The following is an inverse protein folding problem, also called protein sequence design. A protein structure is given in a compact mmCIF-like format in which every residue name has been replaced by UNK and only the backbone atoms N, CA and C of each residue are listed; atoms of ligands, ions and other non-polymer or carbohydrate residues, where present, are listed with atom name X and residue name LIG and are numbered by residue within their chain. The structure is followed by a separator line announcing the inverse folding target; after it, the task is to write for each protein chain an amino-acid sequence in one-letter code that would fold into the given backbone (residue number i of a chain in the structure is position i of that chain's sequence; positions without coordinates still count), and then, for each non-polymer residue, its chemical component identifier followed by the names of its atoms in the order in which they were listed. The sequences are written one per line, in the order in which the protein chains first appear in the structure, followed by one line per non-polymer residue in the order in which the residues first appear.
data_IF_528300427651
#
_entry.id   IF_528300427651
#
_cell.length_a   1.000
_cell.length_b   1.000
_cell.length_c   1.000
_cell.angle_alpha   90.00
_cell.angle_beta   90.00
_cell.angle_gamma   90.00
#
_symmetry.space_group_name_H-M   'P 1'
#
loop_
_entity.id
_entity.type
_entity.pdbx_description
1 polymer ?
#
# COMPACT_ATOMS: atom_id res chain seq x y z
N UNK A 1 41.00 -38.06 17.02
CA UNK A 1 39.81 -38.92 17.25
C UNK A 1 38.82 -39.34 18.17
N UNK A 2 40.05 -40.56 19.06
CA UNK A 2 39.59 -41.47 20.18
C UNK A 2 39.07 -40.49 21.62
N UNK A 3 40.05 -39.46 21.46
CA UNK A 3 40.19 -38.67 23.36
C UNK A 3 39.06 -37.88 23.14
N UNK A 4 38.26 -37.06 21.93
CA UNK A 4 37.44 -36.46 22.03
C UNK A 4 35.76 -37.26 22.12
N UNK A 5 35.95 -38.79 21.59
CA UNK A 5 34.34 -39.21 22.01
C UNK A 5 34.76 -39.93 23.33
N UNK A 6 35.75 -40.32 23.71
CA UNK A 6 35.62 -40.56 24.83
C UNK A 6 35.07 -39.72 26.33
N UNK A 7 35.60 -38.54 26.06
CA UNK A 7 35.12 -37.45 26.44
C UNK A 7 33.75 -36.91 26.38
N UNK A 8 33.50 -37.91 25.38
CA UNK A 8 31.68 -37.01 24.80
C UNK A 8 31.19 -38.28 25.72
N UNK A 9 31.50 -39.64 25.95
CA UNK A 9 30.95 -40.72 26.48
C UNK A 9 31.27 -40.47 27.84
N UNK A 10 32.39 -40.08 28.76
CA UNK A 10 32.35 -39.87 29.94
C UNK A 10 31.69 -39.14 30.45
N UNK A 11 30.72 -37.71 29.88
CA UNK A 11 29.96 -36.80 30.52
C UNK A 11 28.49 -36.37 29.56
N UNK A 12 28.22 -37.64 29.19
CA UNK A 12 26.93 -37.67 28.31
C UNK A 12 25.28 -36.35 28.87
N UNK A 13 25.42 -35.99 29.71
CA UNK A 13 24.23 -35.56 30.34
C UNK A 13 24.86 -33.58 30.34
N UNK A 14 25.75 -33.41 30.51
CA UNK A 14 26.39 -32.10 30.39
C UNK A 14 26.76 -31.73 28.64
N UNK A 15 26.80 -32.75 28.01
CA UNK A 15 27.43 -32.09 26.83
C UNK A 15 25.52 -32.42 26.23
N UNK A 16 24.56 -33.14 26.36
CA UNK A 16 23.05 -33.19 26.06
C UNK A 16 22.64 -32.00 26.95
N UNK A 17 23.21 -30.91 28.10
CA UNK A 17 22.99 -29.96 28.53
C UNK A 17 23.30 -29.11 27.97
N UNK A 18 24.22 -29.07 27.10
CA UNK A 18 25.17 -27.86 26.60
C UNK A 18 24.34 -28.06 24.84
N UNK A 19 24.09 -28.77 24.30
CA UNK A 19 22.87 -28.95 23.10
C UNK A 19 21.75 -28.25 22.90
N UNK A 20 21.04 -28.48 24.04
CA UNK A 20 19.96 -27.83 24.87
C UNK A 20 19.77 -26.43 24.95
N UNK A 21 20.88 -25.92 25.04
CA UNK A 21 21.30 -24.43 26.15
C UNK A 21 21.42 -23.72 24.33
N UNK A 22 22.51 -24.03 23.70
CA UNK A 22 22.43 -23.97 21.99
C UNK A 22 21.47 -23.93 21.24
N UNK A 23 20.57 -24.51 21.56
CA UNK A 23 19.29 -25.04 20.77
C UNK A 23 18.19 -23.85 21.27
N UNK A 24 17.83 -24.14 22.32
CA UNK A 24 16.94 -22.90 22.87
C UNK A 24 17.61 -22.02 22.82
N UNK A 25 18.93 -21.20 22.44
CA UNK A 25 19.52 -20.08 22.18
C UNK A 25 19.35 -19.83 20.68
N UNK A 26 19.50 -20.75 19.49
CA UNK A 26 19.35 -20.52 18.34
C UNK A 26 17.56 -20.41 18.33
N UNK A 27 16.55 -21.29 19.05
CA UNK A 27 15.22 -20.98 18.96
C UNK A 27 14.75 -19.59 19.89
N UNK A 28 15.67 -19.15 20.03
CA UNK A 28 15.13 -17.17 21.00
C UNK A 28 15.69 -16.54 19.63
N UNK A 29 16.15 -16.76 18.50
CA UNK A 29 16.22 -16.00 17.74
C UNK A 29 15.65 -16.15 16.42
N UNK A 30 14.67 -17.23 16.40
CA UNK A 30 13.56 -17.38 15.29
C UNK A 30 12.31 -16.34 15.36
N UNK A 31 12.18 -15.70 16.39
CA UNK A 31 11.28 -14.56 16.44
C UNK A 31 11.61 -13.24 15.78
N UNK A 32 12.59 -13.37 15.37
CA UNK A 32 13.73 -12.17 14.50
C UNK A 32 13.21 -12.65 13.37
N UNK A 33 13.66 -13.70 12.21
CA UNK A 33 13.17 -13.89 11.15
C UNK A 33 12.05 -13.20 10.42
N UNK A 34 12.47 -12.33 9.56
CA UNK A 34 11.52 -11.51 8.41
C UNK A 34 11.56 -12.21 6.97
N UNK A 35 10.50 -12.44 7.16
CA UNK A 35 10.15 -12.68 5.34
C UNK A 35 10.40 -11.74 5.11
N UNK A 36 10.81 -11.18 3.61
CA UNK A 36 10.30 -10.39 2.72
C UNK A 36 10.15 -11.57 1.33
N UNK A 37 8.78 -10.87 1.06
CA UNK A 37 8.34 -11.40 -0.14
C UNK A 37 7.88 -10.74 -1.17
N UNK A 38 9.36 -9.16 -1.67
CA UNK A 38 8.88 -8.39 -2.47
C UNK A 38 9.55 -9.17 -3.35
N UNK A 39 9.44 -8.87 -4.90
CA UNK A 39 10.19 -9.26 -6.10
C UNK A 39 11.49 -8.39 -6.14
N UNK A 40 11.51 -7.34 -5.32
CA UNK A 40 12.96 -6.49 -5.52
C UNK A 40 14.08 -7.57 -4.59
N UNK A 41 13.19 -8.21 -3.81
CA UNK A 41 13.99 -9.18 -2.69
C UNK A 41 14.79 -10.19 -3.41
N UNK A 42 13.94 -10.99 -4.71
CA UNK A 42 14.63 -11.21 -5.68
C UNK A 42 15.73 -10.90 -6.12
N UNK A 43 16.22 -9.92 -6.35
CA UNK A 43 16.93 -9.28 -7.54
C UNK A 43 18.33 -9.22 -6.67
N UNK A 44 19.61 -9.87 -7.61
CA UNK A 44 21.10 -9.17 -6.42
C UNK A 44 20.85 -7.76 -6.17
N UNK A 45 21.27 -7.85 -4.68
CA UNK A 45 21.49 -6.84 -3.72
C UNK A 45 22.91 -5.47 -4.77
N UNK A 46 23.57 -6.18 -5.62
CA UNK A 46 24.56 -5.33 -5.77
C UNK A 46 24.46 -4.93 -8.11
N UNK A 47 23.09 -5.09 -8.41
CA UNK A 47 22.72 -4.95 -9.61
C UNK A 47 22.32 -3.11 -9.52
N UNK A 48 23.13 -2.50 -10.49
CA UNK A 48 23.40 -1.18 -10.75
C UNK A 48 21.66 -0.59 -10.72
N UNK A 49 20.85 -1.36 -12.10
CA UNK A 49 19.72 -0.83 -12.15
C UNK A 49 19.08 -0.89 -10.89
N UNK A 50 19.08 -1.77 -10.10
CA UNK A 50 18.33 -1.30 -9.05
C UNK A 50 18.55 0.25 -8.12
N UNK A 51 20.11 0.39 -8.21
CA UNK A 51 20.31 1.57 -6.91
C UNK A 51 19.99 2.79 -8.67
N UNK A 52 20.16 2.38 -9.60
CA UNK A 52 19.03 3.37 -10.53
C UNK A 52 17.53 3.51 -10.23
N UNK A 53 16.74 2.72 -10.13
CA UNK A 53 15.45 2.75 -9.67
C UNK A 53 15.34 3.25 -8.44
N UNK A 54 16.19 3.02 -7.39
CA UNK A 54 15.81 3.13 -6.01
C UNK A 54 16.06 5.13 -6.17
N UNK A 55 17.12 5.88 -6.75
CA UNK A 55 17.24 6.81 -6.92
C UNK A 55 16.42 7.66 -7.99
N UNK A 56 16.03 7.70 -8.80
CA UNK A 56 14.55 7.77 -9.51
C UNK A 56 13.54 7.82 -8.09
N UNK A 57 13.24 6.88 -7.44
CA UNK A 57 11.73 6.81 -7.20
C UNK A 57 12.16 7.93 -5.61
N UNK A 58 13.43 8.13 -5.24
CA UNK A 58 13.61 8.70 -4.10
C UNK A 58 13.11 10.28 -5.06
N UNK A 59 13.32 10.92 -5.93
CA UNK A 59 13.47 12.27 -6.79
C UNK A 59 11.56 12.21 -7.37
N UNK A 60 11.51 11.13 -8.06
CA UNK A 60 10.07 11.57 -8.60
C UNK A 60 8.77 10.49 -7.36
N UNK A 61 9.33 9.98 -6.40
CA UNK A 61 7.76 9.40 -5.54
C UNK A 61 8.13 8.13 -6.58
N UNK A 62 7.90 7.16 -5.04
CA UNK A 62 7.62 5.58 -5.37
C UNK A 62 6.15 5.68 -6.15
N UNK A 63 5.56 5.07 -7.10
CA UNK A 63 4.69 4.78 -8.33
C UNK A 63 3.62 3.30 -7.67
N UNK A 64 4.05 3.37 -6.38
CA UNK A 64 2.89 1.90 -5.23
C UNK A 64 1.86 2.79 -5.82
N UNK A 65 0.78 2.26 -6.74
CA UNK A 65 -0.61 2.39 -6.83
C UNK A 65 -1.70 1.07 -5.89
N UNK A 66 -2.18 1.91 -4.94
CA UNK A 66 -2.75 0.89 -4.32
C UNK A 66 -4.78 1.46 -4.96
N UNK A 67 -4.89 0.62 -5.77
CA UNK A 67 -6.66 0.54 -5.72
C UNK A 67 -7.35 -0.18 -5.21
N UNK A 68 -8.52 0.67 -5.01
CA UNK A 68 -9.81 0.09 -4.18
C UNK A 68 -10.84 0.56 -4.57
N UNK A 69 -11.35 -0.56 -5.39
CA UNK A 69 -12.54 -1.07 -5.81
C UNK A 69 -14.15 -0.98 -4.67
N UNK A 70 -14.63 -0.27 -5.03
CA UNK A 70 -16.13 -0.72 -3.74
C UNK A 70 -17.22 -0.58 -5.12
N UNK A 71 -17.77 -1.88 -4.04
CA UNK A 71 -19.07 -2.58 -5.14
C UNK A 71 -20.24 -1.93 -4.23
N UNK A 72 -21.33 -1.42 -5.02
CA UNK A 72 -22.86 -1.48 -4.34
C UNK A 72 -23.87 -1.35 -5.62
N UNK A 73 -24.91 -1.62 -5.03
CA UNK A 73 -26.33 -1.71 -5.76
C UNK A 73 -26.17 -0.74 -6.90
N UNK A 74 -25.95 0.95 -6.34
CA UNK A 74 -26.08 2.03 -6.87
C UNK A 74 -24.86 2.83 -6.16
N UNK A 75 -23.46 3.20 -6.93
CA UNK A 75 -22.47 3.90 -6.72
C UNK A 75 -22.79 5.13 -6.50
N UNK A 76 -23.83 5.73 -7.25
CA UNK A 76 -24.58 7.31 -6.83
C UNK A 76 -25.36 7.23 -6.02
N UNK A 77 -25.21 6.87 -4.72
CA UNK A 77 -26.12 7.01 -3.56
C UNK A 77 -25.44 7.84 -2.39
N UNK A 78 -26.11 8.66 -1.62
CA UNK A 78 -25.43 9.77 -0.48
C UNK A 78 -24.89 8.72 0.36
N UNK A 79 -25.25 7.61 0.77
CA UNK A 79 -24.21 6.67 1.99
C UNK A 79 -22.61 6.12 1.13
N UNK A 80 -22.98 5.59 -0.25
CA UNK A 80 -21.75 5.66 -0.52
C UNK A 80 -20.58 6.18 -0.83
N UNK A 81 -21.18 7.65 -0.94
CA UNK A 81 -20.59 8.47 -1.71
C UNK A 81 -19.67 9.07 -0.08
N UNK A 82 -20.31 9.57 0.69
CA UNK A 82 -19.90 10.08 2.21
C UNK A 82 -19.07 8.45 2.33
N UNK A 83 -19.48 7.14 2.35
CA UNK A 83 -18.27 6.05 2.96
C UNK A 83 -17.03 7.04 2.40
N UNK A 84 -17.01 6.83 0.74
CA UNK A 84 -16.37 6.93 -0.18
C UNK A 84 -15.41 8.38 0.49
N UNK A 85 -15.67 9.46 1.23
CA UNK A 85 -15.14 10.76 1.65
C UNK A 85 -14.36 10.41 2.91
N UNK A 86 -15.35 9.70 3.55
CA UNK A 86 -15.32 9.47 4.91
C UNK A 86 -14.01 8.44 4.92
N UNK A 87 -13.59 7.59 4.15
CA UNK A 87 -12.44 6.69 3.70
C UNK A 87 -11.28 7.81 3.27
N UNK A 88 -11.61 8.73 2.42
CA UNK A 88 -10.57 9.25 1.78
C UNK A 88 -9.75 9.99 2.81
N UNK A 89 -10.47 10.69 3.71
CA UNK A 89 -10.18 11.28 5.05
C UNK A 89 -9.27 10.48 5.95
N UNK A 90 -9.72 9.21 5.53
CA UNK A 90 -9.22 8.20 6.61
C UNK A 90 -7.56 8.04 6.30
N UNK A 91 -7.36 7.53 5.10
CA UNK A 91 -6.34 7.09 4.30
C UNK A 91 -5.56 8.62 4.14
N UNK A 92 -5.85 9.53 3.88
CA UNK A 92 -5.21 10.68 3.78
C UNK A 92 -4.21 11.07 5.31
N UNK A 93 -4.95 10.61 6.43
CA UNK A 93 -4.19 10.56 7.80
C UNK A 93 -3.40 9.91 8.15
N UNK A 94 -3.36 8.40 7.03
CA UNK A 94 -2.43 7.54 7.11
C UNK A 94 -0.84 8.08 7.09
N UNK A 95 0.60 7.95 8.12
CA UNK A 95 1.75 8.21 7.52
C UNK A 95 1.98 6.95 6.39
N UNK A 96 2.70 8.04 5.63
CA UNK A 96 3.28 7.19 4.48
C UNK A 96 2.42 7.49 2.80
N UNK A 97 0.86 7.69 3.26
CA UNK A 97 0.20 8.24 2.07
C UNK A 97 0.50 9.61 1.26
N UNK A 98 0.80 9.66 0.29
CA UNK A 98 1.37 10.72 -0.44
C UNK A 98 -0.11 11.70 -1.02
N UNK A 99 -1.37 10.88 -1.73
CA UNK A 99 -2.30 11.35 -2.27
C UNK A 99 -3.37 10.16 -2.42
N UNK A 100 -4.66 10.41 -2.61
CA UNK A 100 -5.58 9.64 -2.24
C UNK A 100 -6.82 10.09 -3.75
N UNK A 101 -7.04 9.46 -4.79
CA UNK A 101 -7.39 9.89 -5.84
C UNK A 101 -8.98 9.05 -5.65
N UNK A 102 -9.77 10.02 -6.06
CA UNK A 102 -11.31 8.83 -6.06
C UNK A 102 -12.07 9.99 -6.87
N UNK A 103 -13.61 9.77 -7.25
CA UNK A 103 -14.42 10.19 -8.13
C UNK A 103 -14.81 11.64 -7.54
N UNK A 104 -14.71 11.86 -6.47
CA UNK A 104 -14.98 13.37 -6.07
C UNK A 104 -14.01 14.61 -6.09
N UNK A 105 -13.29 14.04 -6.01
CA UNK A 105 -12.00 14.90 -5.95
C UNK A 105 -11.29 15.05 -7.21
N UNK A 106 -11.94 13.93 -8.47
CA UNK A 106 -11.51 13.99 -9.80
C UNK A 106 -11.33 15.55 -10.39
N UNK A 107 -10.47 15.86 -11.21
CA UNK A 107 -10.40 16.96 -12.03
C UNK A 107 -10.87 17.33 -13.19
N UNK A 108 -12.27 18.03 -12.83
CA UNK A 108 -13.24 18.25 -14.54
C UNK A 108 -12.42 19.54 -15.31
N UNK A 109 -11.98 18.74 -16.58
CA UNK A 109 -11.31 20.03 -17.56
C UNK A 109 -12.32 20.62 -18.26
N UNK A 110 -12.91 21.74 -18.31
CA UNK A 110 -13.73 22.36 -19.09
C UNK A 110 -13.37 23.46 -20.15
N UNK A 111 -14.12 23.91 -21.02
CA UNK A 111 -13.86 25.33 -22.06
C UNK A 111 -14.48 25.82 -21.21
N UNK A 112 -13.89 26.98 -20.91
CA UNK A 112 -14.70 28.41 -20.58
C UNK A 112 -14.55 29.28 -21.88
N UNK A 113 -15.12 30.36 -21.18
CA UNK A 113 -15.44 31.51 -22.37
C UNK A 113 -13.95 32.42 -22.16
N UNK A 114 -12.82 32.08 -21.06
CA UNK A 114 -11.90 32.67 -21.18
C UNK A 114 -10.99 32.04 -21.42
N UNK A 115 -10.93 30.10 -21.48
CA UNK A 115 -9.58 29.55 -21.49
C UNK A 115 -10.22 28.14 -21.06
N UNK A 116 -9.17 27.46 -20.40
CA UNK A 116 -9.75 25.82 -19.88
C UNK A 116 -9.86 26.33 -18.72
N UNK A 117 -11.14 25.95 -17.68
CA UNK A 117 -11.70 25.77 -16.32
C UNK A 117 -11.33 23.95 -15.73
N UNK A 118 -10.01 24.44 -14.98
CA UNK A 118 -10.10 22.91 -13.87
C UNK A 118 -10.75 22.98 -12.58
N UNK A 119 -12.01 22.11 -12.37
CA UNK A 119 -12.69 22.56 -11.02
C UNK A 119 -13.08 20.60 -10.55
N UNK A 120 -12.98 20.80 -9.30
CA UNK A 120 -12.56 19.27 -8.85
C UNK A 120 -14.42 18.66 -8.99
N UNK A 121 -14.74 17.75 -9.48
CA UNK A 121 -16.01 17.01 -9.57
C UNK A 121 -17.18 17.46 -8.92
N UNK A 122 -16.73 17.48 -7.48
CA UNK A 122 -17.65 17.85 -6.18
C UNK A 122 -16.75 18.84 -5.49
N UNK A 123 -17.44 19.94 -5.77
CA UNK A 123 -17.00 20.90 -4.72
C UNK A 123 -17.50 20.64 -3.01
N UNK A 124 -18.09 19.72 -2.98
CA UNK A 124 -19.36 19.56 -1.75
C UNK A 124 -19.90 18.29 -2.07
N UNK A 125 -19.70 17.72 -0.78
CA UNK A 125 -20.16 15.85 -0.52
C UNK A 125 -21.78 16.46 -0.93
N UNK A 126 -22.21 15.51 -1.94
CA UNK A 126 -23.78 15.72 -2.19
C UNK A 126 -24.46 14.95 -1.09
N UNK A 127 -25.47 15.34 -1.06
CA UNK A 127 -26.33 14.66 0.05
C UNK A 127 -27.89 14.92 -0.79
N UNK A 128 -28.35 15.33 -1.58
CA UNK A 128 -29.53 15.56 -2.15
C UNK A 128 -29.48 14.69 -2.85
N UNK A 129 -30.81 14.56 -3.82
CA UNK A 129 -31.11 13.42 -4.47
C UNK A 129 -31.12 14.22 -6.16
N UNK A 130 -30.94 15.69 -6.27
CA UNK A 130 -31.00 16.35 -7.30
C UNK A 130 -29.15 16.67 -7.29
N UNK A 131 -28.92 17.11 -6.50
CA UNK A 131 -27.25 16.90 -6.22
C UNK A 131 -25.99 15.82 -6.98
N UNK A 132 -26.79 14.37 -6.47
CA UNK A 132 -26.62 13.27 -6.94
C UNK A 132 -26.53 13.12 -8.03
N UNK A 133 -27.79 13.38 -8.74
CA UNK A 133 -28.16 13.07 -10.14
C UNK A 133 -27.18 14.14 -11.33
N UNK A 134 -26.75 15.41 -10.60
CA UNK A 134 -26.22 16.28 -11.52
C UNK A 134 -24.65 15.98 -11.50
N UNK A 135 -24.36 15.47 -10.28
CA UNK A 135 -22.87 15.01 -9.63
C UNK A 135 -22.83 13.75 -10.81
N UNK A 136 -23.48 12.87 -10.74
CA UNK A 136 -23.68 11.83 -11.77
C UNK A 136 -23.75 11.87 -13.19
N UNK A 137 -24.47 12.67 -13.62
CA UNK A 137 -24.44 13.28 -15.10
C UNK A 137 -22.77 13.95 -15.39
N UNK A 138 -22.02 14.89 -14.99
CA UNK A 138 -21.42 15.53 -14.62
C UNK A 138 -19.93 14.47 -14.65
N UNK A 139 -20.22 13.73 -13.77
CA UNK A 139 -19.00 12.55 -13.81
C UNK A 139 -19.10 11.56 -15.15
N UNK A 140 -20.39 11.42 -15.94
CA UNK A 140 -20.67 10.18 -16.65
C UNK A 140 -20.63 11.69 -17.90
N UNK A 141 -20.32 12.23 -18.28
CA UNK A 141 -20.02 13.46 -19.23
C UNK A 141 -18.31 13.54 -19.52
N UNK A 142 -17.93 13.01 -18.74
CA UNK A 142 -16.63 14.08 -18.54
C UNK A 142 -15.41 12.99 -19.28
N UNK A 143 -14.32 13.22 -19.89
CA UNK A 143 -13.50 12.36 -20.57
C UNK A 143 -12.88 11.18 -19.63
N UNK A 144 -12.94 11.16 -18.37
CA UNK A 144 -13.03 9.85 -16.99
C UNK A 144 -13.42 8.77 -17.28
N UNK A 145 -15.09 8.79 -18.65
CA UNK A 145 -15.41 8.03 -18.48
C UNK A 145 -15.37 6.84 -20.16
N UNK A 146 -14.63 5.96 -20.26
CA UNK A 146 -14.03 5.14 -20.97
C UNK A 146 -12.48 5.55 -21.49
N UNK A 147 -11.86 5.10 -20.28
CA UNK A 147 -10.27 4.98 -20.55
C UNK A 147 -10.25 3.38 -20.24
#
# INVERSE_FOLDING_TARGET
MKRWTKFVLDRPRLIIGIVIVITLLAASLLPRITFDASIEAMIPDDDPVLAELRQIAADFGSQELFLIAIQADNVFNAKTLRKIADMTRELEALPGVKDVQNPLNAQLVESGFFGIEIRPAAELLPQSAAEIEEFKEEILASPYVGR
#
